data_IF_159208518110
#
_entry.id   IF_159208518110
#
_cell.length_a   1.000
_cell.length_b   1.000
_cell.length_c   1.000
_cell.angle_alpha   90.00
_cell.angle_beta   90.00
_cell.angle_gamma   90.00
#
_symmetry.space_group_name_H-M   'P 1'
#
loop_
_entity.id
_entity.type
_entity.pdbx_description
1 polymer ?
#
# COMPACT_ATOMS: atom_id res chain seq x y z
N UNK A 1 24.03 4.85 15.50
CA UNK A 1 22.99 3.66 15.28
C UNK A 1 22.16 4.20 14.89
N UNK A 2 21.01 3.54 13.79
CA UNK A 2 19.73 3.98 13.61
C UNK A 2 18.73 3.32 14.08
N UNK A 3 17.99 4.26 14.59
CA UNK A 3 16.48 3.85 15.32
C UNK A 3 15.84 3.10 15.10
N UNK A 4 15.78 1.65 16.25
CA UNK A 4 15.44 0.29 15.54
C UNK A 4 13.44 0.65 15.19
N UNK A 5 13.38 -0.04 14.05
CA UNK A 5 12.29 -0.04 13.92
C UNK A 5 10.88 -0.59 14.65
N UNK A 6 10.20 0.30 14.56
CA UNK A 6 8.52 -0.50 15.86
C UNK A 6 7.47 -0.50 14.98
N UNK A 7 6.38 -0.70 15.85
CA UNK A 7 5.31 -0.43 15.04
C UNK A 7 4.98 0.89 14.46
N UNK A 8 3.98 0.90 13.40
CA UNK A 8 3.36 2.21 13.08
C UNK A 8 4.60 3.12 11.94
N UNK A 9 6.01 2.39 12.15
CA UNK A 9 6.91 2.91 11.49
C UNK A 9 6.71 2.79 10.44
N UNK A 10 6.87 3.78 9.25
CA UNK A 10 7.60 3.47 8.06
C UNK A 10 8.50 2.92 7.51
N UNK A 11 8.55 1.40 6.56
CA UNK A 11 9.75 1.13 6.55
C UNK A 11 10.21 0.61 4.81
N UNK A 12 10.91 0.52 5.01
CA UNK A 12 11.53 -0.30 3.35
C UNK A 12 12.22 -1.90 3.54
N UNK A 13 11.56 -2.65 2.44
CA UNK A 13 11.83 -4.08 2.53
C UNK A 13 13.53 -3.36 1.68
N UNK A 14 14.49 -4.22 2.27
CA UNK A 14 15.91 -4.27 1.92
C UNK A 14 16.07 -4.71 0.12
N UNK A 15 17.23 -3.73 -0.59
CA UNK A 15 17.35 -4.68 -1.92
C UNK A 15 18.38 -5.19 -1.60
N UNK A 16 18.24 -6.57 -1.45
CA UNK A 16 19.26 -7.55 -1.49
C UNK A 16 18.72 -8.64 -2.07
N UNK A 17 19.63 -9.85 -2.46
CA UNK A 17 19.46 -10.70 -3.41
C UNK A 17 18.84 -11.55 -2.15
N UNK A 18 17.95 -12.68 -2.51
CA UNK A 18 17.42 -14.21 -1.99
C UNK A 18 18.16 -14.74 -1.92
N UNK A 19 18.62 -15.23 -0.85
CA UNK A 19 19.52 -16.10 -0.80
C UNK A 19 18.98 -18.11 -0.49
N UNK A 20 19.70 -19.01 -0.90
CA UNK A 20 19.05 -20.30 -0.42
C UNK A 20 18.35 -20.36 0.85
N UNK A 21 18.73 -19.87 1.84
CA UNK A 21 18.06 -19.43 3.79
C UNK A 21 16.36 -19.03 3.03
N UNK A 22 16.68 -17.84 2.41
CA UNK A 22 15.23 -17.24 2.10
C UNK A 22 14.06 -18.31 1.30
N UNK A 23 14.75 -18.98 0.43
CA UNK A 23 13.62 -20.24 -0.05
C UNK A 23 12.81 -21.14 0.93
N UNK A 24 14.11 -20.99 2.14
CA UNK A 24 13.54 -21.81 3.21
C UNK A 24 12.41 -21.33 4.10
N UNK A 25 12.78 -20.41 4.88
CA UNK A 25 12.33 -19.53 5.60
C UNK A 25 10.84 -18.92 4.94
N UNK A 26 10.41 -18.68 3.77
CA UNK A 26 9.57 -18.29 2.84
C UNK A 26 9.48 -16.42 3.50
N UNK A 27 10.51 -15.65 4.40
CA UNK A 27 10.69 -14.54 4.27
C UNK A 27 10.60 -13.50 3.77
N UNK A 28 11.22 -13.73 2.49
CA UNK A 28 12.07 -12.97 2.04
C UNK A 28 11.97 -13.56 0.08
N UNK A 29 11.56 -12.59 -0.57
CA UNK A 29 11.47 -13.18 -2.14
C UNK A 29 12.01 -11.81 -3.12
N UNK A 30 12.58 -11.92 -3.95
CA UNK A 30 12.87 -11.15 -4.70
C UNK A 30 12.39 -9.65 -5.15
N UNK A 31 10.79 -10.20 -5.18
CA UNK A 31 9.57 -9.27 -5.25
C UNK A 31 9.63 -8.73 -4.53
N UNK A 32 9.70 -8.23 -3.19
CA UNK A 32 9.37 -7.98 -2.28
C UNK A 32 10.91 -6.53 -2.59
N UNK A 33 11.58 -6.41 -2.83
CA UNK A 33 12.96 -5.56 -2.67
C UNK A 33 12.32 -4.04 -2.47
N UNK A 34 12.69 -3.59 -2.49
CA UNK A 34 12.10 -2.23 -2.38
C UNK A 34 10.88 -1.14 -1.83
N UNK A 35 10.07 -2.67 -1.68
CA UNK A 35 8.63 -2.40 -1.40
C UNK A 35 8.12 -1.60 -0.39
N UNK A 36 7.48 -0.54 0.16
CA UNK A 36 7.60 0.67 1.12
C UNK A 36 6.09 -0.02 1.80
N UNK A 37 6.12 0.52 3.14
CA UNK A 37 4.59 0.20 3.73
C UNK A 37 4.88 0.75 5.28
N UNK A 38 3.84 0.32 6.17
CA UNK A 38 3.94 0.62 7.26
C UNK A 38 4.09 -0.40 8.26
N UNK A 39 4.82 -0.49 9.36
CA UNK A 39 5.05 -2.25 9.97
C UNK A 39 3.87 -1.97 10.47
N UNK A 40 2.01 -2.89 10.82
CA UNK A 40 1.17 -3.59 11.13
C UNK A 40 1.84 -3.95 12.70
N UNK A 41 2.74 -4.75 12.55
CA UNK A 41 2.86 -5.54 14.06
C UNK A 41 4.68 -6.76 14.14
N UNK A 42 4.86 -5.93 14.96
CA UNK A 42 6.35 -7.29 14.96
C UNK A 42 5.65 -8.11 16.23
N UNK A 43 6.27 -9.43 15.38
CA UNK A 43 6.58 -10.83 16.55
C UNK A 43 8.00 -11.67 17.11
N UNK A 44 7.12 -11.65 18.01
CA UNK A 44 8.20 -12.11 19.39
C UNK A 44 9.21 -13.02 18.78
N UNK A 45 9.14 -13.69 17.66
CA UNK A 45 10.24 -14.40 16.96
C UNK A 45 11.25 -13.48 15.32
N UNK A 46 11.40 -12.02 15.58
CA UNK A 46 12.14 -11.51 14.69
C UNK A 46 11.43 -11.17 13.15
N UNK A 47 9.82 -11.76 13.17
CA UNK A 47 9.55 -11.53 12.17
C UNK A 47 8.93 -10.17 12.04
N UNK A 48 8.41 -9.43 11.29
CA UNK A 48 6.98 -8.42 10.86
C UNK A 48 5.88 -8.20 9.93
N UNK A 49 4.92 -7.98 10.25
CA UNK A 49 3.98 -8.01 9.39
C UNK A 49 4.01 -6.64 8.69
N UNK A 50 4.04 -6.01 7.70
CA UNK A 50 4.51 -4.97 6.92
C UNK A 50 2.82 -4.53 6.20
N UNK A 51 1.73 -3.67 5.94
CA UNK A 51 0.96 -2.86 5.16
C UNK A 51 1.86 -2.13 4.02
N UNK A 52 2.09 -2.83 2.67
CA UNK A 52 2.71 -2.11 1.40
C UNK A 52 2.01 -1.34 0.83
N UNK A 53 2.14 -0.44 0.08
CA UNK A 53 2.43 0.44 -0.60
C UNK A 53 1.86 0.12 -1.84
N UNK A 54 0.13 0.12 -2.24
CA UNK A 54 0.23 -0.53 -3.63
C UNK A 54 0.83 0.33 -4.46
N UNK A 55 1.56 1.18 -4.48
CA UNK A 55 2.13 2.07 -5.37
C UNK A 55 3.26 1.63 -5.87
N UNK A 56 4.40 0.64 -4.80
CA UNK A 56 5.57 0.12 -4.65
C UNK A 56 5.59 -1.42 -4.89
N UNK A 57 4.24 -1.85 -5.38
CA UNK A 57 4.16 -3.19 -5.75
C UNK A 57 4.32 -3.34 -7.22
N UNK A 58 5.34 -4.10 -8.29
CA UNK A 58 5.48 -4.28 -9.33
C UNK A 58 4.05 -4.54 -10.09
N UNK A 59 4.09 -4.15 -11.12
CA UNK A 59 2.58 -3.72 -12.15
C UNK A 59 1.60 -4.56 -12.15
N UNK A 60 2.12 -6.32 -12.32
CA UNK A 60 1.57 -7.53 -12.59
C UNK A 60 1.07 -7.56 -11.37
N UNK A 61 1.77 -7.70 -10.06
CA UNK A 61 1.15 -7.79 -8.45
C UNK A 61 -0.14 -6.97 -8.60
N UNK A 62 0.40 -5.21 -8.47
CA UNK A 62 -0.61 -4.43 -8.44
C UNK A 62 -1.91 -4.78 -9.34
N UNK A 63 -1.99 -5.26 -10.54
CA UNK A 63 -3.31 -5.51 -11.18
C UNK A 63 -3.47 -6.49 -10.84
N UNK A 64 -3.16 -7.79 -10.39
CA UNK A 64 -3.80 -8.77 -9.42
C UNK A 64 -4.63 -8.48 -8.23
N UNK A 65 -3.87 -7.30 -7.37
CA UNK A 65 -4.25 -7.05 -6.26
C UNK A 65 -5.28 -6.30 -6.14
N UNK A 66 -5.48 -5.18 -7.01
CA UNK A 66 -6.41 -4.06 -7.99
C UNK A 66 -8.25 -5.15 -8.23
N UNK A 67 -7.69 -6.20 -8.84
CA UNK A 67 -8.92 -6.84 -9.74
C UNK A 67 -9.39 -7.65 -8.47
N UNK A 68 -8.44 -8.69 -7.64
CA UNK A 68 -9.13 -9.31 -6.41
C UNK A 68 -9.78 -8.26 -5.57
N UNK A 69 -9.19 -7.20 -5.07
CA UNK A 69 -9.87 -6.19 -4.56
C UNK A 69 -11.61 -5.68 -4.26
N UNK A 70 -11.48 -5.36 -6.16
CA UNK A 70 -12.42 -4.77 -6.61
C UNK A 70 -13.51 -6.10 -6.87
N UNK A 71 -13.12 -7.61 -6.95
CA UNK A 71 -13.56 -8.83 -7.03
C UNK A 71 -14.47 -8.83 -5.30
N UNK A 72 -13.52 -8.74 -4.69
CA UNK A 72 -14.39 -8.95 -3.00
C UNK A 72 -15.01 -7.43 -2.50
N UNK A 73 -14.96 -6.13 -3.10
CA UNK A 73 -15.91 -5.23 -3.02
C UNK A 73 -17.38 -5.79 -3.63
N UNK A 74 -17.29 -6.45 -4.78
CA UNK A 74 -18.40 -6.28 -5.67
C UNK A 74 -19.21 -7.50 -4.67
N UNK A 75 -18.36 -8.99 -4.69
CA UNK A 75 -19.10 -10.00 -3.41
C UNK A 75 -19.80 -9.20 -2.05
N UNK A 76 -19.47 -8.54 -1.90
CA UNK A 76 -19.51 -7.67 -0.17
C UNK A 76 -20.46 -7.15 -0.52
N UNK A 77 -20.54 -5.93 -1.62
CA UNK A 77 -22.05 -5.01 -1.91
C UNK A 77 -22.94 -5.81 -2.65
N UNK A 78 -22.94 -6.90 -3.09
CA UNK A 78 -23.76 -8.04 -3.85
C UNK A 78 -24.71 -8.78 -1.98
N UNK A 79 -24.23 -9.06 -1.54
CA UNK A 79 -24.25 -9.34 -0.17
C UNK A 79 -25.35 -8.84 1.09
N UNK A 80 -25.36 -7.53 0.49
CA UNK A 80 -26.37 -5.96 1.24
C UNK A 80 -27.49 -6.04 0.52
N UNK A 81 -28.46 -5.96 1.30
CA UNK A 81 -29.38 -5.45 1.13
C UNK A 81 -29.92 -4.11 0.33
N UNK A 82 -30.64 -3.75 -0.49
CA UNK A 82 -30.37 -2.69 -0.86
C UNK A 82 -30.95 -1.44 -0.20
N UNK A 83 -31.42 -1.70 1.04
CA UNK A 83 -31.41 -0.63 1.87
C UNK A 83 -30.22 -0.13 2.58
N UNK A 84 -29.72 -1.53 2.74
CA UNK A 84 -28.17 -1.62 3.66
C UNK A 84 -26.94 -0.81 2.88
N UNK A 85 -26.97 -0.93 1.42
CA UNK A 85 -26.42 -0.47 0.47
C UNK A 85 -26.80 1.27 -0.02
N UNK A 86 -27.60 1.78 0.27
CA UNK A 86 -27.95 2.68 0.28
C UNK A 86 -28.05 4.12 1.30
N UNK A 87 -27.83 3.03 2.77
CA UNK A 87 -27.18 3.38 3.80
C UNK A 87 -25.71 3.72 3.88
N UNK A 88 -24.97 3.21 3.01
CA UNK A 88 -23.63 3.09 3.30
C UNK A 88 -23.28 4.75 2.35
N UNK A 89 -21.98 5.71 2.55
CA UNK A 89 -21.55 6.55 2.77
C UNK A 89 -20.70 6.32 1.31
N UNK A 90 -19.76 6.96 0.18
CA UNK A 90 -18.99 6.46 -0.69
C UNK A 90 -17.91 6.35 -0.07
N UNK A 91 -17.39 7.34 0.83
CA UNK A 91 -16.42 6.64 1.92
C UNK A 91 -16.83 5.26 2.54
N UNK A 92 -17.38 4.33 3.19
CA UNK A 92 -17.78 3.08 3.38
C UNK A 92 -17.64 2.38 2.55
N UNK A 93 -18.54 2.51 1.14
CA UNK A 93 -18.58 1.76 0.09
C UNK A 93 -16.55 1.48 -0.49
N UNK A 94 -15.99 2.25 -0.13
CA UNK A 94 -14.50 1.77 -0.67
C UNK A 94 -13.81 1.11 0.62
N UNK A 95 -14.44 -0.08 -0.23
CA UNK A 95 -13.30 -1.48 0.50
C UNK A 95 -12.38 -1.70 -0.33
N UNK A 96 -10.91 -1.88 0.00
CA UNK A 96 -9.80 -2.17 -0.24
C UNK A 96 -9.18 -3.17 0.70
N UNK A 97 -9.04 -4.11 -0.16
CA UNK A 97 -7.66 -5.26 0.58
C UNK A 97 -6.35 -4.39 1.19
N UNK A 98 -5.99 -4.46 2.50
CA UNK A 98 -4.61 -4.56 2.41
C UNK A 98 -3.27 -5.38 1.69
N UNK A 99 -2.45 -4.93 1.17
CA UNK A 99 -1.70 -6.23 0.90
C UNK A 99 -0.47 -5.96 1.75
N UNK A 100 -0.92 -7.03 2.57
CA UNK A 100 0.27 -7.74 3.83
C UNK A 100 1.49 -8.54 3.78
N UNK A 101 2.91 -8.44 3.80
CA UNK A 101 3.66 -9.32 4.12
C UNK A 101 3.96 -9.53 4.96
N UNK A 102 4.32 -10.87 5.45
CA UNK A 102 5.13 -11.10 6.36
C UNK A 102 7.29 -11.08 5.98
N UNK A 103 7.71 -10.54 6.87
CA UNK A 103 9.44 -10.13 6.68
C UNK A 103 9.96 -10.36 7.93
N UNK A 104 10.86 -10.72 7.57
CA UNK A 104 12.48 -10.80 9.25
C UNK A 104 12.18 -9.27 9.55
N UNK A 105 12.65 -8.62 10.85
CA UNK A 105 12.79 -7.02 11.19
C UNK A 105 14.37 -6.63 10.41
N UNK A 106 15.03 -7.59 10.15
CA UNK A 106 16.63 -7.29 9.47
C UNK A 106 16.01 -7.14 7.89
N UNK A 107 15.38 -7.33 7.55
CA UNK A 107 15.10 -7.60 6.38
C UNK A 107 14.35 -5.62 6.21
N UNK A 108 13.93 -5.05 7.09
CA UNK A 108 13.68 -3.86 7.19
C UNK A 108 14.52 -2.37 7.19
N UNK A 109 14.68 -1.80 6.75
CA UNK A 109 15.08 -0.11 6.93
C UNK A 109 14.46 0.82 6.91
N UNK A 110 14.14 1.73 7.78
CA UNK A 110 13.47 3.08 7.98
C UNK A 110 13.43 3.74 6.93
N UNK A 111 12.01 4.19 6.08
CA UNK A 111 12.11 4.66 5.10
C UNK A 111 12.33 5.97 5.72
N UNK A 112 13.46 6.66 5.02
CA UNK A 112 13.90 8.39 4.60
C UNK A 112 13.14 8.67 3.55
N UNK A 113 12.32 9.22 3.96
CA UNK A 113 11.34 10.51 3.12
C UNK A 113 9.97 10.37 2.86
N UNK A 114 9.28 11.54 3.07
CA UNK A 114 7.95 11.60 2.75
C UNK A 114 7.72 10.74 1.18
N UNK A 115 6.50 10.44 0.87
CA UNK A 115 6.15 9.32 -0.78
C UNK A 115 6.75 10.08 -1.40
N UNK A 116 7.42 9.06 -2.41
CA UNK A 116 8.12 9.94 -3.68
C UNK A 116 6.75 10.14 -4.91
N UNK A 117 5.51 9.33 -4.34
CA UNK A 117 4.51 10.08 -5.08
C UNK A 117 3.15 10.55 -4.68
N UNK A 118 3.12 12.05 -4.76
CA UNK A 118 1.81 12.73 -4.24
C UNK A 118 0.59 11.41 -4.07
N UNK A 119 -0.31 10.88 -3.07
CA UNK A 119 -1.20 10.64 -2.92
C UNK A 119 -2.58 10.86 -4.44
N UNK A 120 -3.22 9.84 -4.57
CA UNK A 120 -4.36 10.13 -5.71
C UNK A 120 -5.04 11.19 -5.24
N UNK A 121 -5.03 11.69 -3.91
CA UNK A 121 -5.77 12.56 -3.47
C UNK A 121 -5.40 13.94 -3.87
N UNK A 122 -3.97 13.70 -3.92
CA UNK A 122 -3.03 15.13 -4.38
C UNK A 122 -2.52 15.23 -5.63
N UNK A 123 -2.64 14.40 -6.28
CA UNK A 123 -2.87 14.58 -7.86
C UNK A 123 -4.32 15.07 -8.34
N UNK A 124 -5.05 14.57 -7.75
CA UNK A 124 -6.65 15.02 -8.21
C UNK A 124 -6.62 16.72 -8.14
N UNK A 125 -6.23 17.16 -6.91
CA UNK A 125 -6.38 18.58 -5.98
C UNK A 125 -5.55 19.20 -7.02
N UNK A 126 -4.29 18.92 -7.65
CA UNK A 126 -3.58 19.33 -8.17
C UNK A 126 -3.91 19.65 -9.85
N UNK A 127 -4.50 18.62 -10.52
CA UNK A 127 -5.04 18.30 -11.57
C UNK A 127 -6.36 19.40 -11.71
N UNK A 128 -7.07 19.28 -11.04
CA UNK A 128 -8.17 20.65 -10.41
C UNK A 128 -7.65 21.79 -10.83
N UNK A 129 -6.47 22.18 -9.52
CA UNK A 129 -5.95 23.29 -10.00
C UNK A 129 -5.47 23.50 -11.15
N UNK A 130 -4.92 22.64 -11.65
CA UNK A 130 -4.17 23.11 -12.97
C UNK A 130 -5.58 23.62 -13.82
N UNK A 131 -6.47 22.91 -13.99
CA UNK A 131 -7.72 22.97 -14.99
C UNK A 131 -8.10 24.45 -14.77
N UNK A 132 -8.08 24.71 -13.43
CA UNK A 132 -8.85 25.66 -12.76
C UNK A 132 -8.17 27.16 -13.64
N UNK A 133 -6.57 27.13 -13.59
CA UNK A 133 -5.88 28.00 -13.72
C UNK A 133 -5.86 28.47 -15.20
N UNK A 134 -5.81 27.56 -15.96
CA UNK A 134 -6.06 27.56 -17.38
C UNK A 134 -7.48 27.97 -17.69
N UNK A 135 -8.54 27.81 -17.40
CA UNK A 135 -10.08 28.17 -17.36
C UNK A 135 -9.69 29.50 -16.81
N UNK A 136 -9.02 30.14 -16.47
CA UNK A 136 -9.01 31.34 -15.49
C UNK A 136 -8.25 32.69 -16.74
N UNK A 137 -7.24 31.78 -17.11
CA UNK A 137 -6.07 32.20 -18.82
C UNK A 137 -7.55 32.59 -20.12
N UNK A 138 -8.00 31.73 -20.01
CA UNK A 138 -8.91 31.45 -20.95
C UNK A 138 -10.16 32.92 -21.49
N UNK A 139 -10.27 33.24 -19.84
CA UNK A 139 -11.66 34.69 -19.72
C UNK A 139 -10.63 36.10 -19.71
N UNK A 140 -9.80 36.11 -19.70
CA UNK A 140 -8.69 37.13 -20.03
C UNK A 140 -8.67 37.50 -21.31
#
# INVERSE_FOLDING_TARGET
>A
MSKPIAEKDRATVVDREAVAADAKSQLFYNHYRGMTGVVAKIYDDGTAAVDIDPITLPETLRARHTEGSEAQRQKWLDGLSDEARNRLSAAEKKFALRYTILVAVTDLIPATGEPQRKSLEALELEEERHLSEIKNKKSA
#
